data_IF_259984468166
#
_entry.id   IF_259984468166
#
_cell.length_a   1.000
_cell.length_b   1.000
_cell.length_c   1.000
_cell.angle_alpha   90.00
_cell.angle_beta   90.00
_cell.angle_gamma   90.00
#
_symmetry.space_group_name_H-M   'P 1'
#
loop_
_entity.id
_entity.type
_entity.pdbx_description
1 polymer ?
#
# COMPACT_ATOMS: atom_id res chain seq x y z
N UNK A 1 8.98 33.35 -1.12
CA UNK A 1 9.34 34.61 -0.79
C UNK A 1 10.56 34.75 -2.01
N UNK A 2 11.58 33.96 -2.50
CA UNK A 2 12.10 33.91 -3.47
C UNK A 2 11.69 34.13 -4.68
N UNK A 3 10.41 33.99 -5.13
CA UNK A 3 9.62 34.14 -6.48
C UNK A 3 9.47 35.63 -6.68
N UNK A 4 8.91 36.15 -5.26
CA UNK A 4 8.55 37.74 -5.12
C UNK A 4 9.55 38.58 -5.35
N UNK A 5 10.89 38.16 -4.80
CA UNK A 5 11.96 38.98 -4.74
C UNK A 5 12.96 38.70 -6.07
N UNK A 6 12.36 37.72 -7.25
CA UNK A 6 12.66 37.83 -8.37
C UNK A 6 11.66 38.68 -9.39
N UNK A 7 10.53 38.49 -9.38
CA UNK A 7 9.62 39.36 -10.02
C UNK A 7 9.08 40.81 -9.79
N UNK A 8 9.79 41.43 -8.54
CA UNK A 8 10.03 43.17 -7.81
C UNK A 8 11.59 43.29 -8.10
N UNK A 9 12.76 42.05 -8.40
CA UNK A 9 14.07 42.40 -9.33
C UNK A 9 13.67 42.76 -11.02
N UNK A 10 12.76 42.21 -11.24
CA UNK A 10 12.76 42.43 -12.74
C UNK A 10 11.86 43.69 -12.98
N UNK A 11 11.25 43.76 -12.37
CA UNK A 11 10.09 45.25 -12.46
C UNK A 11 10.82 46.51 -11.90
N UNK A 12 11.84 46.17 -10.88
CA UNK A 12 12.79 47.35 -10.95
C UNK A 12 13.95 48.00 -11.72
N UNK A 13 14.66 46.50 -12.72
CA UNK A 13 15.36 47.45 -13.39
C UNK A 13 15.08 47.48 -14.37
N UNK A 14 13.86 47.62 -15.12
CA UNK A 14 13.71 48.41 -16.65
C UNK A 14 13.37 50.18 -15.86
N UNK A 15 12.61 50.11 -15.20
CA UNK A 15 12.43 51.84 -14.65
C UNK A 15 14.06 52.65 -14.00
N UNK A 16 14.99 51.64 -13.91
CA UNK A 16 16.24 51.65 -13.61
C UNK A 16 17.07 52.67 -14.60
N UNK A 17 17.00 51.49 -15.16
CA UNK A 17 17.86 51.44 -16.94
C UNK A 17 17.13 52.53 -17.75
N UNK A 18 16.05 52.83 -17.56
CA UNK A 18 15.54 54.17 -18.22
C UNK A 18 15.90 55.49 -17.76
N UNK A 19 15.89 55.00 -15.78
CA UNK A 19 16.30 56.42 -15.18
C UNK A 19 17.56 56.99 -15.07
N UNK A 20 18.58 55.99 -16.05
CA UNK A 20 20.22 56.15 -15.86
C UNK A 20 20.43 57.57 -16.75
N UNK A 21 19.71 56.96 -18.21
CA UNK A 21 20.25 58.73 -18.76
C UNK A 21 19.55 59.77 -18.86
N UNK A 22 18.86 59.98 -18.12
CA UNK A 22 18.32 61.69 -17.49
C UNK A 22 18.62 62.29 -16.41
N UNK A 23 20.31 61.94 -15.99
CA UNK A 23 20.34 62.71 -15.03
C UNK A 23 20.62 64.08 -14.85
N UNK A 24 19.41 65.16 -14.68
CA UNK A 24 19.66 66.37 -13.97
C UNK A 24 19.51 66.50 -12.55
N UNK A 25 20.48 67.14 -11.66
CA UNK A 25 20.81 66.79 -10.22
C UNK A 25 20.12 67.42 -9.15
N UNK A 26 18.57 67.81 -9.86
CA UNK A 26 17.43 67.36 -8.84
C UNK A 26 16.17 66.72 -8.42
N UNK A 27 16.62 65.88 -9.04
CA UNK A 27 15.34 65.12 -9.88
C UNK A 27 15.90 63.57 -8.88
N UNK A 28 16.98 63.08 -8.83
CA UNK A 28 17.62 62.23 -8.01
C UNK A 28 16.87 61.84 -6.72
N UNK A 29 16.12 62.19 -5.81
CA UNK A 29 15.81 61.64 -4.46
C UNK A 29 13.94 61.15 -4.83
N UNK A 30 13.98 62.41 -6.10
CA UNK A 30 11.99 61.97 -5.90
C UNK A 30 12.48 60.18 -6.91
N UNK A 31 13.15 60.12 -7.82
CA UNK A 31 12.82 59.22 -8.32
C UNK A 31 13.34 58.04 -7.56
N UNK A 32 14.12 57.90 -6.68
CA UNK A 32 14.53 57.07 -5.59
C UNK A 32 13.42 56.60 -4.47
N UNK A 33 12.14 57.75 -4.48
CA UNK A 33 11.09 57.44 -3.97
C UNK A 33 9.90 56.99 -4.42
N UNK A 34 9.95 57.45 -6.44
CA UNK A 34 9.45 56.70 -7.17
C UNK A 34 9.27 55.04 -7.32
N UNK A 35 11.07 54.43 -7.25
CA UNK A 35 11.30 52.93 -6.72
C UNK A 35 10.70 52.46 -6.02
N UNK A 36 10.97 53.18 -5.09
CA UNK A 36 10.81 52.77 -3.68
C UNK A 36 9.18 52.57 -3.91
N UNK A 37 8.23 53.12 -3.74
CA UNK A 37 6.98 53.07 -3.69
C UNK A 37 6.55 52.08 -4.88
N UNK A 38 6.97 52.07 -5.88
CA UNK A 38 6.56 51.08 -6.75
C UNK A 38 6.81 49.26 -6.28
N UNK A 39 8.35 49.17 -5.38
CA UNK A 39 8.44 47.97 -5.21
C UNK A 39 7.49 47.69 -4.12
N UNK A 40 7.41 48.73 -3.06
CA UNK A 40 6.31 48.07 -1.98
C UNK A 40 4.63 47.57 -2.50
N UNK A 41 4.19 48.18 -3.56
CA UNK A 41 3.14 48.12 -4.38
C UNK A 41 3.31 46.71 -4.82
N UNK A 42 4.48 46.42 -5.73
CA UNK A 42 4.48 44.80 -6.04
C UNK A 42 4.43 43.87 -5.09
N UNK A 43 5.39 44.55 -4.19
CA UNK A 43 5.78 43.53 -2.56
C UNK A 43 4.27 43.13 -2.44
N UNK A 44 3.20 43.99 -1.98
CA UNK A 44 1.89 44.20 -1.53
C UNK A 44 0.70 43.26 -2.46
N UNK A 45 0.95 43.75 -3.41
CA UNK A 45 0.08 42.98 -4.62
C UNK A 45 0.81 41.48 -4.94
N UNK A 46 1.69 40.99 -4.72
CA UNK A 46 2.02 39.80 -4.69
C UNK A 46 1.28 39.09 -3.22
N UNK A 47 1.55 39.62 -2.33
CA UNK A 47 1.33 39.24 -1.31
C UNK A 47 -0.35 39.29 -0.79
N UNK A 48 -1.05 40.32 -0.93
CA UNK A 48 -2.02 40.26 -0.45
C UNK A 48 -3.05 39.19 -2.05
N UNK A 49 -2.09 38.55 -2.88
CA UNK A 49 -3.08 38.53 -3.97
C UNK A 49 -2.75 36.53 -3.75
N UNK A 50 -1.51 35.95 -2.83
CA UNK A 50 -1.21 35.07 -2.37
C UNK A 50 -1.72 34.72 -1.19
N UNK A 51 -1.91 35.21 -0.35
CA UNK A 51 -2.69 35.29 0.88
C UNK A 51 -4.24 35.12 0.81
N UNK A 52 -5.00 35.55 0.21
CA UNK A 52 -5.89 35.54 -0.94
C UNK A 52 -6.37 34.08 -1.05
N UNK A 53 -5.53 34.07 -2.21
CA UNK A 53 -5.74 32.39 -3.05
C UNK A 53 -5.37 31.33 -2.22
N UNK A 54 -4.54 31.35 -0.87
CA UNK A 54 -4.30 30.20 0.09
C UNK A 54 -5.34 30.41 1.09
N UNK A 55 -5.78 31.34 1.66
CA UNK A 55 -6.83 31.37 2.45
C UNK A 55 -8.53 31.20 2.18
N UNK A 56 -8.36 31.27 1.31
CA UNK A 56 -9.70 31.46 -0.22
C UNK A 56 -9.81 29.92 -0.88
N UNK A 57 -8.62 29.08 -0.47
CA UNK A 57 -8.58 28.16 -1.71
C UNK A 57 -9.59 26.88 -2.03
N UNK A 58 -10.81 26.87 -1.27
CA UNK A 58 -12.34 26.09 -1.23
C UNK A 58 -12.92 27.03 -1.72
N UNK A 59 -12.64 28.63 -2.24
CA UNK A 59 -13.78 29.21 -2.83
C UNK A 59 -14.02 28.78 -4.08
N UNK A 60 -15.18 29.00 -4.73
CA UNK A 60 -15.50 28.33 -6.28
C UNK A 60 -14.60 29.44 -7.32
N UNK A 61 -14.38 28.96 -8.64
CA UNK A 61 -13.64 29.84 -9.72
C UNK A 61 -13.96 31.04 -10.04
N UNK A 62 -15.37 31.21 -9.75
CA UNK A 62 -15.60 32.93 -10.32
C UNK A 62 -15.17 33.75 -9.45
N UNK A 63 -15.76 33.39 -7.75
CA UNK A 63 -15.57 34.25 -7.03
C UNK A 63 -14.37 34.82 -6.88
N UNK A 64 -13.26 33.61 -7.02
CA UNK A 64 -11.92 34.40 -7.01
C UNK A 64 -11.22 34.87 -8.42
N UNK A 65 -11.96 34.63 -9.61
CA UNK A 65 -11.49 35.56 -10.70
C UNK A 65 -12.20 36.91 -10.28
N UNK A 66 -13.33 37.01 -9.63
CA UNK A 66 -13.99 38.69 -9.52
C UNK A 66 -12.92 39.15 -8.53
N UNK A 67 -12.70 38.49 -7.49
CA UNK A 67 -11.84 38.97 -6.06
C UNK A 67 -10.37 39.16 -6.87
N UNK A 68 -9.50 38.79 -7.60
CA UNK A 68 -8.38 38.98 -8.22
C UNK A 68 -8.78 40.42 -8.94
N UNK A 69 -9.80 40.52 -10.04
CA UNK A 69 -10.10 41.42 -10.87
C UNK A 69 -9.95 43.09 -10.20
N UNK A 70 -10.99 42.77 -9.05
CA UNK A 70 -11.38 44.18 -8.17
C UNK A 70 -10.18 44.32 -7.15
N UNK A 71 -9.15 43.41 -7.12
CA UNK A 71 -8.26 43.81 -6.63
C UNK A 71 -6.93 44.25 -7.95
N UNK A 72 -6.92 43.81 -8.56
CA UNK A 72 -6.27 44.35 -9.92
C UNK A 72 -6.30 46.46 -10.03
N UNK A 73 -7.66 46.05 -10.45
CA UNK A 73 -8.35 47.37 -10.31
C UNK A 73 -8.29 48.27 -9.22
N UNK A 74 -8.51 47.98 -8.33
CA UNK A 74 -7.95 48.89 -7.33
C UNK A 74 -6.36 49.12 -6.85
N UNK A 75 -5.48 48.33 -6.42
CA UNK A 75 -4.32 48.83 -6.82
C UNK A 75 -3.91 49.06 -7.69
N UNK A 76 -4.06 49.26 -9.23
CA UNK A 76 -3.70 50.19 -10.22
C UNK A 76 -4.34 51.66 -9.95
N UNK A 77 -5.54 51.69 -9.59
CA UNK A 77 -5.56 53.23 -8.96
C UNK A 77 -5.10 53.64 -7.93
N UNK A 78 -4.87 53.11 -6.98
CA UNK A 78 -4.09 53.52 -6.02
C UNK A 78 -2.48 53.79 -6.30
N UNK A 79 -2.03 53.38 -7.86
CA UNK A 79 -0.61 53.43 -8.43
C UNK A 79 -0.73 54.55 -9.24
N UNK A 80 -1.77 54.70 -9.94
CA UNK A 80 -1.81 55.82 -10.61
C UNK A 80 -2.08 57.24 -9.61
N UNK A 81 -2.72 56.87 -8.65
CA UNK A 81 -2.84 58.43 -7.54
C UNK A 81 -1.57 58.86 -6.84
N UNK A 82 -0.74 57.78 -6.77
CA UNK A 82 0.32 57.79 -5.94
C UNK A 82 1.63 58.15 -6.75
N UNK A 83 1.40 57.77 -7.86
CA UNK A 83 2.79 58.32 -9.30
C UNK A 83 2.23 59.01 -10.13
N UNK A 84 1.05 60.24 -9.86
CA UNK A 84 0.90 61.00 -10.81
C UNK A 84 1.46 62.15 -10.74
N UNK A 85 1.50 62.44 -9.24
CA UNK A 85 2.66 63.94 -8.75
C UNK A 85 3.81 63.80 -9.35
N UNK A 86 4.33 63.00 -9.37
CA UNK A 86 5.84 62.47 -9.45
C UNK A 86 6.08 62.81 -11.14
N UNK A 87 5.08 62.02 -11.65
CA UNK A 87 5.50 61.92 -13.29
C UNK A 87 5.27 63.32 -13.68
N UNK A 88 4.23 64.06 -13.17
CA UNK A 88 4.04 65.39 -13.55
C UNK A 88 4.82 66.72 -13.57
N UNK A 89 5.61 66.12 -12.46
CA UNK A 89 6.83 66.77 -12.23
C UNK A 89 8.32 66.75 -12.98
N UNK A 90 8.67 65.26 -13.05
CA UNK A 90 9.69 64.96 -13.88
C UNK A 90 9.71 65.01 -15.56
N UNK A 91 8.47 65.00 -15.90
CA UNK A 91 8.19 64.52 -17.63
C UNK A 91 7.47 65.56 -18.34
N UNK A 92 7.35 65.52 -19.33
CA UNK A 92 6.78 66.27 -20.00
C UNK A 92 6.00 65.74 -21.26
N UNK A 93 5.83 64.34 -21.17
CA UNK A 93 5.01 63.24 -21.56
C UNK A 93 3.61 63.37 -21.55
N UNK A 94 2.46 63.42 -22.59
CA UNK A 94 1.31 63.28 -22.26
C UNK A 94 0.87 61.95 -21.18
N UNK A 95 -0.43 62.47 -20.71
CA UNK A 95 -1.27 62.17 -19.84
C UNK A 95 -1.47 60.54 -19.93
N UNK A 96 -1.60 60.72 -21.34
CA UNK A 96 -2.40 59.15 -21.89
C UNK A 96 -1.02 58.21 -21.81
N UNK A 97 0.05 58.62 -21.92
CA UNK A 97 1.13 57.58 -22.26
C UNK A 97 2.05 57.27 -21.14
N UNK A 98 1.52 57.85 -19.95
CA UNK A 98 1.50 57.88 -18.41
C UNK A 98 0.43 57.01 -18.23
N UNK A 99 -1.12 56.90 -17.94
CA UNK A 99 -1.85 55.79 -17.86
C UNK A 99 -1.85 54.73 -18.19
N UNK A 100 -1.34 54.74 -19.46
CA UNK A 100 -0.95 53.37 -20.28
C UNK A 100 0.30 52.55 -20.12
N UNK A 101 1.05 52.96 -19.43
CA UNK A 101 2.49 52.16 -19.31
C UNK A 101 1.81 52.00 -17.59
N UNK A 102 1.48 52.68 -16.81
CA UNK A 102 1.11 52.57 -15.69
C UNK A 102 -0.10 51.42 -15.68
N UNK A 103 -0.96 51.05 -16.41
CA UNK A 103 -2.20 49.63 -16.42
C UNK A 103 -0.87 48.61 -17.36
N UNK A 104 -0.61 48.44 -18.47
CA UNK A 104 0.47 47.60 -18.60
C UNK A 104 1.06 46.99 -17.53
N UNK A 105 1.92 47.85 -17.69
CA UNK A 105 3.12 47.22 -15.97
C UNK A 105 2.17 46.50 -14.50
N UNK A 106 1.00 47.08 -14.39
CA UNK A 106 0.59 46.85 -13.14
C UNK A 106 -0.28 45.36 -13.52
N UNK A 107 -0.87 45.07 -14.76
CA UNK A 107 -1.55 44.31 -15.76
C UNK A 107 -0.11 42.67 -15.89
N UNK A 108 0.79 43.56 -15.87
CA UNK A 108 1.89 42.53 -16.17
C UNK A 108 1.89 41.78 -14.88
N UNK A 109 2.66 42.53 -13.62
CA UNK A 109 2.79 42.15 -12.38
C UNK A 109 2.21 41.62 -12.03
N UNK A 110 0.95 42.06 -12.12
CA UNK A 110 -0.41 40.78 -11.59
C UNK A 110 -0.24 39.66 -12.13
N UNK A 111 -0.13 39.37 -13.35
CA UNK A 111 -0.31 38.14 -14.13
C UNK A 111 0.81 37.22 -13.96
N UNK A 112 1.98 37.82 -13.59
CA UNK A 112 2.79 36.85 -13.11
C UNK A 112 2.58 36.68 -11.42
N UNK A 113 2.46 37.44 -11.07
CA UNK A 113 2.11 37.17 -9.81
C UNK A 113 1.12 35.95 -9.13
N UNK A 114 0.14 36.11 -9.86
CA UNK A 114 -1.31 34.92 -10.09
C UNK A 114 -0.88 33.71 -10.57
N UNK A 115 0.15 33.69 -11.71
CA UNK A 115 0.54 32.27 -11.82
C UNK A 115 1.56 31.72 -11.36
N UNK A 116 2.46 32.43 -10.87
CA UNK A 116 3.60 32.17 -9.75
C UNK A 116 2.79 31.38 -8.28
N UNK A 117 1.59 31.91 -8.08
CA UNK A 117 0.70 31.25 -6.83
C UNK A 117 0.24 30.70 -7.08
N UNK A 118 -0.55 30.18 -8.24
CA UNK A 118 -0.83 28.92 -8.92
C UNK A 118 -0.03 27.70 -9.09
N UNK A 119 0.90 28.19 -9.12
CA UNK A 119 2.06 27.32 -9.79
C UNK A 119 2.65 26.58 -8.65
N UNK A 120 2.17 27.53 -7.27
CA UNK A 120 2.92 27.34 -6.40
C UNK A 120 1.80 25.83 -5.15
N UNK A 121 1.04 26.70 -5.57
CA UNK A 121 -0.42 25.56 -4.98
C UNK A 121 -0.41 23.99 -5.74
N UNK A 122 -0.50 24.35 -6.92
CA UNK A 122 -0.63 22.96 -7.50
C UNK A 122 1.24 22.15 -7.52
N UNK A 123 1.71 22.77 -6.99
CA UNK A 123 3.32 21.73 -6.58
C UNK A 123 3.12 21.46 -5.36
N UNK A 124 2.14 22.19 -4.52
CA UNK A 124 1.93 21.32 -2.97
C UNK A 124 1.16 19.96 -3.14
N UNK A 125 -0.46 20.48 -4.08
CA UNK A 125 -1.11 19.28 -3.97
C UNK A 125 -0.72 18.30 -5.08
N UNK A 126 0.52 18.61 -5.95
CA UNK A 126 0.84 17.43 -6.61
C UNK A 126 1.94 16.56 -5.48
N UNK A 127 2.56 17.25 -4.45
CA UNK A 127 3.37 16.72 -3.77
C UNK A 127 2.04 15.56 -3.04
N UNK A 128 1.29 16.48 -2.51
CA UNK A 128 0.21 15.87 -1.37
C UNK A 128 -0.34 14.48 -1.87
N UNK A 129 -0.49 14.24 -3.52
CA UNK A 129 -1.30 13.23 -4.06
C UNK A 129 -0.14 11.97 -4.01
N UNK A 130 1.33 12.18 -4.69
CA UNK A 130 1.97 11.57 -4.19
C UNK A 130 2.56 10.96 -3.22
N UNK A 131 2.51 11.74 -2.23
CA UNK A 131 2.87 11.09 -0.69
C UNK A 131 1.31 10.06 -0.34
N UNK A 132 0.23 10.62 -0.90
CA UNK A 132 -0.85 10.14 -0.34
C UNK A 132 -0.56 8.06 -1.15
N UNK A 133 -0.45 8.51 -2.72
CA UNK A 133 -0.07 7.28 -3.34
C UNK A 133 0.71 6.45 -2.65
N UNK A 134 1.86 6.44 -2.37
CA UNK A 134 3.09 5.93 -2.28
C UNK A 134 2.36 5.15 -0.52
N UNK A 135 1.85 5.89 0.26
CA UNK A 135 0.90 5.32 1.83
C UNK A 135 0.09 4.34 0.88
N UNK A 136 -0.78 4.55 -0.02
CA UNK A 136 -1.78 3.51 -0.51
C UNK A 136 -0.40 2.19 -0.85
N UNK A 137 0.14 2.58 -1.72
CA UNK A 137 1.03 1.39 -1.52
C UNK A 137 1.64 0.20 -1.16
N UNK A 138 1.91 0.92 0.01
CA UNK A 138 3.03 0.95 1.26
C UNK A 138 1.58 -0.17 2.21
N UNK A 139 0.93 0.44 1.88
CA UNK A 139 -0.50 -0.56 3.07
C UNK A 139 -0.63 -1.72 1.84
N UNK A 140 -0.83 -1.71 0.85
CA UNK A 140 -1.15 -2.93 0.25
C UNK A 140 -0.51 -3.82 0.15
N UNK A 141 0.77 -3.56 -0.26
CA UNK A 141 2.04 -4.44 -0.08
C UNK A 141 2.31 -5.07 1.10
N UNK A 142 1.39 -4.09 2.54
CA UNK A 142 1.70 -4.31 3.64
C UNK A 142 0.55 -5.97 3.64
N UNK A 143 -0.46 -5.29 3.41
CA UNK A 143 -1.64 -6.27 3.29
C UNK A 143 -1.59 -7.80 2.81
N UNK A 144 -0.74 -7.68 1.72
CA UNK A 144 -0.40 -8.79 0.63
C UNK A 144 0.29 -9.62 1.52
N UNK A 145 1.71 -9.14 1.77
CA UNK A 145 2.62 -9.70 2.97
C UNK A 145 1.90 -10.53 3.84
N UNK A 146 0.86 -9.38 4.82
CA UNK A 146 0.05 -9.62 6.04
C UNK A 146 -0.96 -11.16 5.25
N UNK A 147 -1.52 -11.50 4.30
CA UNK A 147 -2.42 -11.79 3.71
C UNK A 147 -1.32 -13.47 3.22
N UNK A 148 -0.04 -13.49 2.54
CA UNK A 148 0.72 -14.34 2.69
C UNK A 148 1.34 -15.07 4.36
N UNK A 149 1.26 -14.16 5.71
CA UNK A 149 1.83 -14.87 6.22
C UNK A 149 0.76 -15.33 7.10
N UNK A 150 -0.39 -15.12 6.76
CA UNK A 150 -1.86 -15.45 7.71
C UNK A 150 -2.25 -17.46 6.51
N UNK A 151 -1.39 -17.11 5.64
CA UNK A 151 -1.32 -18.68 4.80
C UNK A 151 -0.33 -19.74 5.42
N UNK A 152 0.67 -18.89 6.08
CA UNK A 152 1.82 -19.95 6.88
C UNK A 152 1.39 -19.65 7.97
N UNK A 153 0.71 -20.86 8.83
CA UNK A 153 0.14 -21.38 9.85
C UNK A 153 1.08 -20.99 11.57
N UNK A 154 0.90 -20.40 11.55
CA UNK A 154 2.36 -18.82 12.54
C UNK A 154 3.18 -19.81 13.80
N UNK A 155 1.87 -20.50 14.22
CA UNK A 155 2.10 -21.58 15.30
C UNK A 155 2.94 -22.99 14.49
N UNK A 156 2.36 -23.62 13.40
CA UNK A 156 3.24 -24.51 13.09
C UNK A 156 4.53 -23.71 12.62
N UNK A 157 4.85 -23.34 12.02
CA UNK A 157 6.22 -21.99 11.86
C UNK A 157 7.00 -22.29 13.42
N UNK A 158 6.61 -21.29 14.19
CA UNK A 158 6.88 -21.16 15.45
C UNK A 158 7.00 -22.40 16.21
N UNK A 159 6.37 -23.56 16.17
CA UNK A 159 6.83 -24.88 16.85
C UNK A 159 7.92 -25.44 15.82
N UNK A 160 8.01 -25.72 14.62
CA UNK A 160 8.94 -26.04 13.63
C UNK A 160 10.05 -25.44 13.68
N UNK A 161 10.66 -24.48 14.34
CA UNK A 161 11.70 -23.41 14.54
C UNK A 161 12.03 -24.16 16.24
N UNK A 162 11.29 -23.88 16.92
CA UNK A 162 11.49 -24.84 18.50
C UNK A 162 12.21 -26.32 18.27
N UNK A 163 11.59 -27.03 17.85
CA UNK A 163 11.89 -28.10 17.30
C UNK A 163 13.54 -28.33 16.61
N UNK A 164 13.52 -27.42 15.58
CA UNK A 164 14.88 -27.50 15.07
C UNK A 164 16.05 -26.61 15.48
N UNK A 165 15.62 -25.83 16.53
CA UNK A 165 16.43 -25.59 17.22
C UNK A 165 17.44 -26.47 18.46
N UNK A 166 16.52 -27.17 18.75
CA UNK A 166 16.37 -28.62 19.74
C UNK A 166 17.62 -29.95 18.98
N UNK A 167 16.92 -30.01 17.04
CA UNK A 167 18.00 -30.50 16.70
C UNK A 167 18.80 -30.47 16.22
N UNK A 168 19.72 -28.90 16.23
CA UNK A 168 21.17 -28.53 15.83
C UNK A 168 21.83 -29.49 16.67
N UNK A 169 21.28 -29.12 18.30
CA UNK A 169 22.03 -29.56 19.33
C UNK A 169 22.27 -31.19 19.76
N UNK A 170 21.07 -31.94 18.96
CA UNK A 170 21.29 -32.95 19.45
C UNK A 170 21.87 -34.10 18.22
N UNK A 171 21.75 -33.98 16.94
CA UNK A 171 21.93 -34.59 15.56
C UNK A 171 21.85 -33.19 14.80
N UNK A 172 23.55 -32.93 14.26
CA UNK A 172 23.26 -32.17 13.09
C UNK A 172 22.71 -32.92 11.65
N UNK A 173 23.07 -33.95 11.54
CA UNK A 173 22.55 -34.62 10.38
C UNK A 173 21.10 -34.88 9.91
N UNK A 174 20.35 -35.18 11.25
CA UNK A 174 18.85 -34.61 10.90
C UNK A 174 18.26 -33.48 11.20
N UNK A 175 18.93 -32.42 11.22
CA UNK A 175 19.11 -31.06 11.45
C UNK A 175 19.01 -30.60 9.85
N UNK A 176 19.61 -31.25 9.42
CA UNK A 176 19.86 -31.12 7.57
C UNK A 176 18.84 -31.51 7.06
N UNK A 177 18.18 -32.92 7.52
CA UNK A 177 17.01 -33.28 6.70
C UNK A 177 16.12 -32.44 6.96
N UNK A 178 15.62 -32.32 8.67
CA UNK A 178 14.70 -31.22 9.15
C UNK A 178 14.39 -30.16 8.05
N UNK A 179 15.83 -29.21 7.68
CA UNK A 179 15.90 -28.16 7.05
C UNK A 179 15.46 -28.36 5.19
N UNK A 180 16.07 -29.13 4.88
CA UNK A 180 15.72 -29.93 3.92
C UNK A 180 13.66 -30.07 3.54
N UNK A 181 13.54 -30.77 4.35
CA UNK A 181 11.86 -31.02 4.33
C UNK A 181 11.17 -30.07 4.55
N UNK A 182 11.64 -29.45 5.68
CA UNK A 182 10.94 -27.73 5.84
C UNK A 182 10.76 -26.71 4.45
N UNK A 183 12.00 -26.63 3.92
CA UNK A 183 11.64 -26.23 2.32
C UNK A 183 11.03 -26.61 1.78
N UNK A 184 10.55 -27.25 1.88
CA UNK A 184 10.18 -28.36 0.36
C UNK A 184 8.61 -28.25 1.20
N UNK A 185 8.13 -28.36 2.39
CA UNK A 185 6.87 -28.16 2.95
C UNK A 185 6.28 -26.82 2.26
N UNK A 186 7.42 -25.35 2.90
CA UNK A 186 7.18 -24.24 2.03
C UNK A 186 6.91 -23.77 1.11
N UNK A 187 7.55 -24.51 -0.13
CA UNK A 187 8.14 -24.36 -1.41
C UNK A 187 6.29 -24.61 -2.14
N UNK A 188 6.42 -25.97 -1.25
CA UNK A 188 4.76 -26.56 -1.79
C UNK A 188 3.60 -25.55 -1.36
N UNK A 189 3.34 -24.82 0.33
CA UNK A 189 2.55 -24.03 0.28
C UNK A 189 2.22 -23.27 -0.46
N UNK A 190 3.97 -22.67 -0.96
CA UNK A 190 3.47 -21.03 -1.84
C UNK A 190 2.66 -21.69 -3.24
N UNK A 191 3.72 -22.25 -3.63
CA UNK A 191 3.05 -23.18 -4.90
C UNK A 191 1.69 -23.17 -5.52
N UNK A 192 1.17 -23.37 -4.14
CA UNK A 192 -0.27 -23.80 -3.49
C UNK A 192 -1.40 -22.80 -3.91
N UNK A 193 -0.81 -21.56 -3.66
CA UNK A 193 -1.78 -20.27 -3.58
C UNK A 193 -2.48 -19.85 -4.51
N UNK A 194 -2.08 -20.29 -5.87
CA UNK A 194 -2.69 -20.08 -7.19
C UNK A 194 -3.47 -21.24 -7.97
N UNK A 195 -2.91 -22.03 -7.04
CA UNK A 195 -3.72 -23.39 -7.63
C UNK A 195 -4.90 -23.51 -7.40
N UNK A 196 -6.00 -24.14 -8.18
CA UNK A 196 -7.47 -24.57 -7.58
C UNK A 196 -7.39 -26.21 -7.26
N UNK A 197 -6.50 -26.97 -8.45
CA UNK A 197 -6.36 -28.32 -8.17
C UNK A 197 -4.55 -28.45 -8.42
N UNK A 198 -4.74 -30.02 -7.83
CA UNK A 198 -3.43 -30.54 -7.60
C UNK A 198 -3.16 -32.01 -8.08
N UNK A 199 -1.99 -32.40 -8.48
CA UNK A 199 -1.97 -34.06 -8.91
C UNK A 199 -1.68 -34.68 -7.72
N UNK A 200 -2.67 -35.74 -7.39
CA UNK A 200 -2.44 -36.46 -5.94
C UNK A 200 -1.26 -37.03 -5.39
N UNK A 201 -0.38 -37.34 -6.64
CA UNK A 201 0.67 -37.56 -6.31
C UNK A 201 1.50 -36.68 -5.67
N UNK A 202 1.41 -35.62 -6.00
CA UNK A 202 2.43 -34.14 -5.29
C UNK A 202 1.69 -34.08 -3.67
N UNK A 203 0.22 -34.17 -3.94
CA UNK A 203 -0.15 -33.86 -2.12
C UNK A 203 0.19 -34.67 -1.52
N UNK A 204 0.23 -36.21 -1.76
CA UNK A 204 0.70 -37.01 -1.08
C UNK A 204 2.58 -37.03 -0.72
N UNK A 205 3.20 -36.55 -1.85
CA UNK A 205 4.88 -36.38 -1.66
C UNK A 205 5.11 -35.15 -0.35
N UNK A 206 3.65 -34.14 -0.52
CA UNK A 206 3.95 -33.11 0.34
C UNK A 206 3.43 -33.51 1.71
N UNK A 207 2.71 -34.53 1.63
CA UNK A 207 2.42 -35.30 3.35
C UNK A 207 3.40 -36.40 3.66
N UNK A 208 3.65 -36.41 2.86
CA UNK A 208 5.54 -37.30 3.55
C UNK A 208 6.00 -36.57 4.10
N UNK A 209 6.64 -35.21 3.38
CA UNK A 209 7.64 -34.42 3.86
C UNK A 209 6.98 -33.31 5.19
N UNK A 210 5.87 -32.92 5.28
CA UNK A 210 4.85 -32.51 5.96
C UNK A 210 4.84 -33.84 8.07
N UNK A 211 4.94 -34.83 6.90
CA UNK A 211 4.52 -36.17 8.13
C UNK A 211 5.89 -35.78 9.00
N UNK A 212 7.30 -36.19 8.17
CA UNK A 212 8.77 -36.10 8.81
C UNK A 212 8.77 -35.01 9.86
N UNK A 213 8.37 -33.52 9.33
CA UNK A 213 8.55 -32.58 10.64
C UNK A 213 7.66 -32.86 11.72
N UNK A 214 6.49 -33.45 11.52
CA UNK A 214 5.77 -33.42 12.67
C UNK A 214 6.27 -34.92 13.65
N UNK A 215 6.72 -35.86 13.02
CA UNK A 215 7.36 -36.83 13.55
C UNK A 215 8.23 -36.63 14.43
N UNK A 216 9.38 -35.54 14.42
CA UNK A 216 10.45 -34.87 14.95
C UNK A 216 9.74 -34.06 15.85
N UNK A 217 8.11 -33.61 15.83
CA UNK A 217 8.19 -32.67 17.02
C UNK A 217 7.68 -33.78 17.94
N UNK A 218 6.29 -34.91 17.39
CA UNK A 218 5.39 -35.21 18.53
C UNK A 218 6.02 -36.78 19.03
N UNK A 219 6.94 -37.59 18.00
CA UNK A 219 8.11 -38.42 18.64
C UNK A 219 7.06 -40.19 18.40
N UNK A 220 6.80 -40.74 19.46
CA UNK A 220 6.12 -41.50 19.42
C UNK A 220 4.54 -41.54 20.09
N UNK A 221 3.70 -40.36 19.54
CA UNK A 221 2.54 -40.02 20.17
C UNK A 221 2.13 -39.82 18.92
N UNK A 222 2.59 -39.75 17.72
CA UNK A 222 2.29 -39.42 16.39
C UNK A 222 2.48 -40.65 15.39
N UNK A 223 1.45 -41.49 14.72
CA UNK A 223 1.89 -42.29 13.97
C UNK A 223 1.44 -42.14 12.74
N UNK A 224 1.77 -42.19 11.60
CA UNK A 224 1.19 -41.86 10.15
C UNK A 224 1.70 -42.71 9.42
N UNK A 225 0.35 -43.51 8.60
CA UNK A 225 0.89 -44.41 7.91
C UNK A 225 0.39 -44.22 6.75
N UNK A 226 1.00 -44.21 5.38
CA UNK A 226 0.63 -43.83 3.68
C UNK A 226 0.60 -45.03 2.82
N UNK A 227 -0.54 -45.42 3.08
CA UNK A 227 -1.21 -47.14 2.27
C UNK A 227 -1.11 -46.59 0.83
N UNK A 228 -0.81 -45.56 0.34
CA UNK A 228 -1.32 -45.73 -1.23
C UNK A 228 -0.43 -45.81 -2.21
N UNK A 229 -0.79 -47.04 -2.93
CA UNK A 229 -0.43 -47.93 -4.37
C UNK A 229 -0.98 -46.53 -5.19
N UNK A 230 0.28 -46.29 -6.12
CA UNK A 230 0.20 -45.42 -7.53
C UNK A 230 -1.32 -44.91 -7.51
N UNK A 231 -1.32 -43.81 -7.08
CA UNK A 231 -2.69 -43.24 -7.91
C UNK A 231 -2.35 -42.68 -9.10
N UNK A 232 -2.97 -43.11 -10.57
CA UNK A 232 -2.99 -42.49 -11.59
C UNK A 232 -3.05 -40.70 -11.68
N UNK A 233 -3.36 -40.58 -12.66
CA UNK A 233 -3.68 -38.88 -13.18
C UNK A 233 -4.95 -38.35 -12.66
N UNK A 234 -4.77 -38.31 -10.99
CA UNK A 234 -5.68 -37.78 -10.28
C UNK A 234 -5.53 -36.61 -9.64
N UNK A 235 -6.33 -35.27 -9.83
CA UNK A 235 -6.30 -34.28 -9.14
C UNK A 235 -7.37 -34.34 -7.85
N UNK A 236 -6.45 -33.38 -6.80
CA UNK A 236 -7.42 -33.29 -5.36
C UNK A 236 -7.48 -31.89 -5.01
N UNK A 237 -8.18 -31.56 -4.22
CA UNK A 237 -7.78 -29.83 -3.57
C UNK A 237 -6.73 -29.72 -2.75
N UNK A 238 -5.89 -28.84 -3.00
CA UNK A 238 -4.33 -29.02 -3.13
C UNK A 238 -4.56 -28.73 -0.84
N UNK A 239 -3.78 -28.87 -0.20
CA UNK A 239 -3.41 -28.82 0.76
C UNK A 239 -4.29 -29.58 1.97
N UNK A 240 -5.43 -30.58 0.76
CA UNK A 240 -6.39 -31.16 1.79
C UNK A 240 -5.83 -32.34 2.96
N UNK A 241 -4.88 -32.85 2.85
CA UNK A 241 -3.73 -33.48 3.55
C UNK A 241 -3.49 -32.76 4.92
N UNK A 242 -3.01 -31.75 4.73
CA UNK A 242 -2.02 -30.90 5.62
C UNK A 242 -3.51 -30.47 6.79
N UNK A 243 -4.78 -29.75 6.08
CA UNK A 243 -5.66 -29.55 7.12
C UNK A 243 -6.66 -30.52 7.95
N UNK A 244 -6.55 -31.90 7.11
CA UNK A 244 -7.16 -33.18 7.69
C UNK A 244 -6.00 -33.66 8.85
N UNK A 245 -4.78 -33.30 8.72
CA UNK A 245 -3.82 -33.44 9.91
C UNK A 245 -3.90 -32.70 10.69
N UNK A 246 -4.13 -31.65 10.42
CA UNK A 246 -4.43 -30.21 11.89
C UNK A 246 -5.38 -30.61 12.29
N UNK A 247 -6.66 -30.81 11.98
CA UNK A 247 -7.50 -30.80 12.43
C UNK A 247 -7.16 -32.47 13.44
N UNK A 248 -6.75 -33.51 13.21
CA UNK A 248 -6.58 -34.74 14.03
C UNK A 248 -5.84 -34.14 15.17
N UNK A 249 -4.87 -33.26 14.62
CA UNK A 249 -3.31 -32.86 15.97
C UNK A 249 -4.21 -31.88 16.98
N UNK A 250 -5.01 -31.09 16.47
CA UNK A 250 -6.09 -30.08 17.14
C UNK A 250 -7.03 -30.53 18.24
N UNK A 251 -7.77 -31.78 17.50
CA UNK A 251 -8.78 -32.30 18.37
C UNK A 251 -8.40 -33.64 19.10
N UNK A 252 -7.59 -34.16 18.78
CA UNK A 252 -6.81 -35.45 19.78
C UNK A 252 -5.97 -34.73 21.00
N UNK A 253 -6.43 -35.49 22.36
CA UNK A 253 -4.97 -35.93 23.53
C UNK A 253 -3.72 -36.72 22.68
N UNK A 254 -2.93 -36.22 22.52
CA UNK A 254 -1.57 -36.90 22.66
C UNK A 254 -0.73 -37.46 23.07
N UNK A 255 -0.58 -38.38 23.77
CA UNK A 255 0.46 -39.20 24.56
C UNK A 255 1.05 -40.11 24.35
N UNK A 256 2.22 -40.64 25.47
CA UNK A 256 2.92 -41.78 24.92
C UNK A 256 2.10 -42.83 25.33
N UNK A 257 0.83 -42.61 25.93
CA UNK A 257 -0.04 -43.82 26.58
C UNK A 257 -1.30 -44.06 25.78
N UNK A 258 -1.59 -43.29 25.28
CA UNK A 258 -2.68 -43.04 23.77
C UNK A 258 -2.17 -42.34 22.02
N UNK A 259 -1.31 -43.21 21.83
CA UNK A 259 -0.62 -42.15 20.14
C UNK A 259 -1.78 -42.24 19.50
N UNK A 260 -1.76 -41.23 18.70
CA UNK A 260 -2.69 -40.87 17.81
C UNK A 260 -2.10 -41.58 16.32
N UNK A 261 -2.87 -42.29 15.72
CA UNK A 261 -2.81 -43.33 14.55
C UNK A 261 -3.32 -42.60 13.35
N UNK A 262 -2.62 -42.26 12.25
CA UNK A 262 -3.40 -41.81 11.21
C UNK A 262 -3.35 -42.53 9.95
N UNK A 263 -4.21 -42.80 9.08
CA UNK A 263 -4.33 -43.92 8.03
C UNK A 263 -4.59 -43.38 6.92
N UNK A 264 -3.45 -43.02 5.86
CA UNK A 264 -4.14 -42.31 4.56
C UNK A 264 -4.37 -43.24 3.56
N UNK A 265 -5.12 -43.69 2.93
CA UNK A 265 -5.48 -44.54 1.63
C UNK A 265 -6.69 -43.93 0.70
N UNK A 266 -6.48 -45.03 -0.86
CA UNK A 266 -7.06 -44.06 -1.40
C UNK A 266 -8.76 -45.93 -1.31
N UNK A 267 -9.67 -44.90 -1.51
CA UNK A 267 -10.98 -45.65 -2.13
C UNK A 267 -12.05 -45.16 -2.20
N UNK A 268 -12.29 -45.98 -3.26
CA UNK A 268 -13.65 -45.49 -4.52
C UNK A 268 -14.07 -44.31 -4.96
N UNK A 269 -12.49 -44.05 -5.50
CA UNK A 269 -12.93 -42.38 -6.10
C UNK A 269 -12.40 -41.69 -4.99
N UNK A 270 -11.93 -41.42 -3.97
CA UNK A 270 -11.82 -40.69 -2.80
C UNK A 270 -10.16 -40.98 -2.15
N UNK A 271 -9.88 -40.09 -1.41
CA UNK A 271 -8.79 -39.47 -0.76
C UNK A 271 -9.35 -39.80 0.76
N UNK A 272 -8.96 -41.05 1.41
CA UNK A 272 -9.68 -41.29 2.96
C UNK A 272 -8.52 -41.25 3.65
N UNK A 273 -8.72 -40.41 4.63
CA UNK A 273 -8.09 -39.87 5.65
C UNK A 273 -8.54 -40.28 7.27
N UNK A 274 -7.92 -41.20 7.73
CA UNK A 274 -8.76 -41.55 8.90
C UNK A 274 -7.70 -41.84 10.43
N UNK A 275 -8.63 -41.28 11.27
CA UNK A 275 -7.39 -41.38 12.77
C UNK A 275 -7.83 -41.96 13.92
N UNK A 276 -7.46 -42.38 14.91
CA UNK A 276 -7.79 -42.46 16.10
C UNK A 276 -8.44 -41.79 16.71
N UNK A 277 -9.52 -41.93 17.82
CA UNK A 277 -10.31 -40.90 18.28
C UNK A 277 -10.03 -40.86 19.74
N UNK A 278 -9.49 -39.67 20.44
CA UNK A 278 -9.05 -40.28 21.59
C UNK A 278 -10.06 -38.28 22.28
N UNK A 279 -10.85 -38.42 22.03
CA UNK A 279 -11.51 -37.10 22.43
C UNK A 279 -11.39 -36.39 23.34
N UNK A 280 -10.89 -35.13 23.15
CA UNK A 280 -11.01 -34.13 23.93
C UNK A 280 -12.40 -33.28 24.13
N UNK A 281 -13.38 -33.02 24.64
CA UNK A 281 -14.49 -32.17 24.96
C UNK A 281 -13.97 -30.57 24.94
N UNK A 282 -13.49 -30.24 23.72
CA UNK A 282 -13.13 -29.17 23.34
C UNK A 282 -14.47 -27.96 23.07
N UNK A 283 -15.34 -27.42 23.61
CA UNK A 283 -16.02 -26.64 23.27
C UNK A 283 -15.43 -25.31 22.68
N UNK A 284 -16.28 -25.89 21.33
CA UNK A 284 -16.28 -23.92 20.45
C UNK A 284 -14.73 -24.40 19.78
N UNK A 285 -14.62 -25.01 18.41
CA UNK A 285 -14.04 -24.23 17.27
C UNK A 285 -14.30 -25.31 16.17
N UNK A 286 -15.27 -26.06 16.46
CA UNK A 286 -15.51 -26.88 14.81
C UNK A 286 -16.02 -26.56 13.83
N UNK A 287 -14.96 -26.92 12.92
CA UNK A 287 -16.05 -27.10 11.61
C UNK A 287 -15.78 -26.19 10.48
N UNK A 288 -14.90 -24.93 11.05
CA UNK A 288 -14.49 -24.08 9.77
C UNK A 288 -14.03 -24.43 8.68
N UNK A 289 -12.90 -25.31 8.67
CA UNK A 289 -11.57 -25.88 7.92
C UNK A 289 -12.42 -26.99 6.99
N UNK A 290 -13.02 -27.99 7.37
CA UNK A 290 -14.30 -29.10 6.94
C UNK A 290 -15.03 -28.06 5.99
N UNK A 291 -15.91 -27.14 6.46
CA UNK A 291 -16.55 -26.32 5.92
C UNK A 291 -16.18 -25.60 4.59
N UNK A 292 -14.67 -25.40 4.60
CA UNK A 292 -14.28 -24.68 3.40
C UNK A 292 -13.92 -26.15 2.69
N UNK A 293 -13.27 -26.73 3.11
CA UNK A 293 -12.59 -27.76 2.31
C UNK A 293 -14.08 -28.69 1.49
N UNK A 294 -15.43 -28.66 2.39
CA UNK A 294 -16.24 -29.14 1.61
C UNK A 294 -16.99 -28.35 0.91
N UNK A 295 -16.78 -27.09 0.44
CA UNK A 295 -17.60 -25.84 -0.20
C UNK A 295 -16.33 -26.23 -1.44
N UNK A 296 -15.06 -25.53 -1.09
CA UNK A 296 -14.05 -26.26 -2.17
C UNK A 296 -14.18 -27.66 -3.29
N UNK A 297 -14.52 -28.47 -2.28
CA UNK A 297 -14.73 -29.76 -3.17
C UNK A 297 -15.67 -30.22 -4.07
N UNK A 298 -16.91 -29.46 -3.10
CA UNK A 298 -18.23 -29.33 -4.14
C UNK A 298 -17.87 -28.17 -5.48
N UNK A 299 -17.26 -26.97 -5.34
CA UNK A 299 -17.20 -26.59 -6.29
C UNK A 299 -16.34 -27.05 -7.62
N UNK A 300 -15.20 -28.05 -7.40
CA UNK A 300 -13.87 -28.43 -8.08
C UNK A 300 -14.36 -29.85 -8.43
N UNK A 301 -14.58 -30.88 -7.56
CA UNK A 301 -15.39 -32.24 -8.02
C UNK A 301 -16.88 -32.80 -8.51
N UNK A 302 -17.55 -31.50 -7.92
CA UNK A 302 -19.18 -31.45 -7.81
C UNK A 302 -19.62 -32.58 -6.84
N UNK A 303 -19.10 -32.72 -5.90
CA UNK A 303 -19.24 -33.63 -4.57
C UNK A 303 -18.54 -33.19 -3.71
N UNK A 304 -19.39 -33.60 -2.51
CA UNK A 304 -18.98 -33.04 -1.06
C UNK A 304 -17.92 -34.05 -0.57
N UNK A 305 -17.44 -33.56 0.86
CA UNK A 305 -16.69 -34.72 1.50
C UNK A 305 -17.34 -35.21 2.06
N UNK A 306 -17.49 -36.61 2.49
CA UNK A 306 -17.62 -37.60 3.37
C UNK A 306 -17.22 -37.70 4.69
N UNK A 307 -18.06 -37.38 5.88
CA UNK A 307 -17.30 -37.71 7.46
C UNK A 307 -18.14 -38.70 7.82
N UNK A 308 -17.35 -39.81 8.51
CA UNK A 308 -17.54 -40.58 8.80
C UNK A 308 -16.79 -40.84 10.68
N UNK A 309 -17.65 -40.89 11.29
CA UNK A 309 -17.61 -41.26 12.84
C UNK A 309 -17.88 -41.93 13.46
N UNK A 310 -17.26 -42.60 14.39
CA UNK A 310 -17.53 -44.27 14.98
C UNK A 310 -16.89 -43.66 16.66
N UNK A 311 -16.68 -44.11 17.44
CA UNK A 311 -16.17 -44.04 19.24
C UNK A 311 -14.99 -44.30 18.73
N UNK A 312 -14.11 -44.89 18.00
CA UNK A 312 -12.55 -45.31 18.35
C UNK A 312 -12.47 -44.26 17.12
N UNK A 313 -13.70 -44.00 15.65
CA UNK A 313 -12.51 -43.50 14.20
C UNK A 313 -12.75 -42.53 14.07
N UNK A 314 -12.57 -41.34 13.45
CA UNK A 314 -12.92 -40.23 12.54
C UNK A 314 -12.01 -40.38 11.06
N UNK A 315 -12.91 -40.47 10.34
CA UNK A 315 -12.45 -40.42 8.54
C UNK A 315 -13.42 -39.54 8.11
N UNK A 316 -12.19 -38.72 7.12
CA UNK A 316 -12.92 -37.74 6.22
C UNK A 316 -12.32 -38.14 4.66
N UNK A 317 -13.67 -38.64 3.99
CA UNK A 317 -13.38 -38.78 2.32
C UNK A 317 -13.45 -37.84 1.58
N UNK A 318 -12.47 -37.11 0.75
CA UNK A 318 -11.73 -36.45 -0.04
C UNK A 318 -12.40 -37.05 -1.56
N UNK A 319 -13.18 -36.22 -2.17
CA UNK A 319 -13.16 -36.71 -3.61
C UNK A 319 -12.22 -36.27 -4.62
N UNK A 320 -11.78 -37.33 -5.48
CA UNK A 320 -11.34 -36.75 -6.54
C UNK A 320 -11.99 -35.64 -7.78
N UNK A 321 -11.10 -34.75 -8.41
CA UNK A 321 -11.07 -33.97 -9.21
C UNK A 321 -10.81 -34.61 -10.58
N UNK A 322 -12.13 -34.95 -11.24
CA UNK A 322 -11.85 -34.68 -13.26
C UNK A 322 -10.88 -34.05 -13.20
N UNK A 323 -9.95 -34.45 -14.48
CA UNK A 323 -9.67 -33.20 -15.37
C UNK A 323 -10.98 -32.62 -16.14
#
# INVERSE_FOLDING_TARGET
>A
MAYALIGSLLSITIPVFVAIDHFAEGQFALRIIDVAALFMLVVSIFYLSFWFNIKWFKMGRPKKFIFNFVLLVVLTTISICVHLPIWKYTTHLPLLFYVRDEIVRNTTIFIVSYLAVKFYIRSIESQQIKTAFAELQTENLTNQVRGLMQQINPHFFFNTLNTLSGLVQESPEKSEVFIDKLSQVFRYVLKMQENSKVALNEELKFAEDYFYLLKMRFDDKLFIELNVQQAGNVMVAPLCTQLLIENVIKHNRMNKQFPVKIEIHIEDGYLKVCNTLFSQKSETSGGLGLKNLNKRCELLAGKPIVVLQTEELFCVKVPFIKE
#
